data_IF_806431400040
#
_entry.id   IF_806431400040
#
_cell.length_a   1.000
_cell.length_b   1.000
_cell.length_c   1.000
_cell.angle_alpha   90.00
_cell.angle_beta   90.00
_cell.angle_gamma   90.00
#
_symmetry.space_group_name_H-M   'P 1'
#
loop_
_entity.id
_entity.type
_entity.pdbx_description
1 polymer ?
#
# COMPACT_ATOMS: atom_id res chain seq x y z
N UNK A 1 -18.55 -1.42 7.30
CA UNK A 1 -17.37 -2.30 7.19
C UNK A 1 -17.80 -2.05 5.44
N UNK A 2 -16.49 -2.32 5.01
CA UNK A 2 -16.53 -1.46 3.36
C UNK A 2 -15.73 -2.51 2.38
N UNK A 3 -16.35 -3.03 0.98
CA UNK A 3 -16.20 -4.11 0.28
C UNK A 3 -16.05 -3.79 -1.05
N UNK A 4 -14.54 -3.62 -1.60
CA UNK A 4 -14.61 -4.04 -3.03
C UNK A 4 -14.24 -5.05 -3.90
N UNK A 5 -15.35 -5.76 -4.68
CA UNK A 5 -15.08 -6.52 -5.00
C UNK A 5 -15.30 -6.01 -7.15
N UNK A 6 -14.00 -6.39 -7.35
CA UNK A 6 -14.04 -6.52 -8.57
C UNK A 6 -13.57 -7.73 -9.34
N UNK A 7 -13.77 -8.12 -10.68
CA UNK A 7 -13.57 -9.31 -11.40
C UNK A 7 -12.93 -10.05 -10.88
N UNK A 8 -11.62 -9.95 -10.58
CA UNK A 8 -10.64 -10.86 -10.50
C UNK A 8 -9.81 -10.95 -8.68
N UNK A 9 -10.51 -10.06 -8.13
CA UNK A 9 -10.27 -9.83 -6.72
C UNK A 9 -11.10 -9.16 -5.66
N UNK A 10 -10.89 -9.49 -4.22
CA UNK A 10 -12.04 -8.97 -3.32
C UNK A 10 -11.19 -8.41 -2.13
N UNK A 11 -11.77 -7.08 -1.93
CA UNK A 11 -11.03 -6.49 -0.59
C UNK A 11 -12.10 -6.64 0.53
N UNK A 12 -11.93 -6.36 2.00
CA UNK A 12 -12.92 -6.39 2.73
C UNK A 12 -12.37 -5.41 3.88
N UNK A 13 -12.70 -4.60 4.83
CA UNK A 13 -12.29 -3.66 5.99
C UNK A 13 -13.17 -3.45 6.71
N UNK A 14 -12.81 -4.07 7.65
CA UNK A 14 -13.42 -3.73 9.20
C UNK A 14 -12.47 -2.50 10.36
N UNK A 15 -13.22 -2.54 10.76
CA UNK A 15 -12.23 -1.58 12.43
C UNK A 15 -11.28 -2.61 12.26
N UNK A 16 -11.11 -4.08 12.99
CA UNK A 16 -10.20 -4.45 13.20
C UNK A 16 -9.38 -5.48 12.47
N UNK A 17 -9.90 -5.76 11.42
CA UNK A 17 -9.46 -6.62 9.85
C UNK A 17 -9.12 -5.87 8.61
N UNK A 18 -8.13 -5.82 7.80
CA UNK A 18 -8.31 -5.61 6.30
C UNK A 18 -7.82 -7.07 5.63
N UNK A 19 -8.81 -7.36 4.87
CA UNK A 19 -7.99 -8.53 3.46
C UNK A 19 -8.54 -8.23 2.57
N UNK A 20 -7.42 -8.76 1.84
CA UNK A 20 -8.11 -8.66 0.43
C UNK A 20 -7.32 -10.15 -0.62
N UNK A 21 -7.89 -10.78 -1.34
CA UNK A 21 -7.49 -11.71 -1.83
C UNK A 21 -7.73 -11.50 -3.84
N UNK A 22 -6.98 -12.64 -4.08
CA UNK A 22 -7.13 -12.96 -5.66
C UNK A 22 -8.12 -14.29 -5.81
N UNK A 23 -8.92 -13.87 -6.58
CA UNK A 23 -10.06 -15.08 -6.73
C UNK A 23 -9.09 -16.54 -6.82
N UNK A 24 -8.02 -17.11 -7.93
CA UNK A 24 -7.41 -18.11 -7.97
C UNK A 24 -7.00 -18.49 -6.52
N UNK A 25 -6.48 -17.58 -6.44
CA UNK A 25 -5.67 -17.89 -4.55
C UNK A 25 -7.02 -18.09 -3.06
N UNK A 26 -8.14 -17.45 -3.93
CA UNK A 26 -9.40 -18.09 -3.09
C UNK A 26 -9.78 -19.78 -3.44
N UNK A 27 -9.68 -20.09 -4.85
CA UNK A 27 -10.16 -21.56 -5.31
C UNK A 27 -9.21 -22.34 -4.49
N UNK A 28 -7.78 -22.16 -4.08
CA UNK A 28 -6.30 -22.79 -4.11
C UNK A 28 -6.68 -23.17 -2.64
N UNK A 29 -6.81 -21.88 -1.75
CA UNK A 29 -7.25 -22.49 -0.18
C UNK A 29 -8.60 -23.10 0.03
N UNK A 30 -9.30 -23.67 -0.57
CA UNK A 30 -10.65 -24.44 -0.51
C UNK A 30 -10.04 -25.83 -0.10
N UNK A 31 -9.24 -25.82 -2.07
CA UNK A 31 -8.93 -27.20 -2.12
C UNK A 31 -7.64 -27.70 -1.33
N UNK A 32 -6.85 -26.49 -0.32
CA UNK A 32 -5.76 -26.84 0.73
C UNK A 32 -6.32 -26.76 1.84
N UNK A 33 -7.27 -27.49 2.35
CA UNK A 33 -7.76 -26.87 3.39
C UNK A 33 -6.79 -27.24 4.95
N UNK A 34 -6.25 -25.83 5.24
CA UNK A 34 -6.15 -26.23 6.65
C UNK A 34 -4.16 -25.75 6.25
N UNK A 35 -4.14 -25.05 4.43
CA UNK A 35 -2.73 -24.71 4.44
C UNK A 35 -2.63 -23.34 5.20
N UNK A 36 -3.20 -22.81 5.62
CA UNK A 36 -3.09 -21.28 6.13
C UNK A 36 -2.26 -21.68 7.57
N UNK A 37 -3.52 -22.58 8.21
CA UNK A 37 -3.04 -22.64 9.71
C UNK A 37 -2.06 -23.66 9.81
N UNK A 38 -1.23 -24.22 8.94
CA UNK A 38 -0.04 -24.80 8.97
C UNK A 38 1.12 -24.22 8.76
N UNK A 39 0.74 -23.44 7.94
CA UNK A 39 1.63 -22.11 7.71
C UNK A 39 1.78 -20.97 8.74
N UNK A 40 0.86 -20.33 9.82
CA UNK A 40 1.01 -20.26 10.85
C UNK A 40 1.15 -20.75 12.11
N UNK A 41 1.31 -21.95 11.83
CA UNK A 41 1.90 -22.73 13.14
C UNK A 41 3.53 -22.57 13.11
N UNK A 42 3.85 -22.85 11.48
CA UNK A 42 5.03 -22.52 11.76
C UNK A 42 5.73 -21.38 11.53
N UNK A 43 5.47 -20.33 11.22
CA UNK A 43 5.56 -18.82 11.77
C UNK A 43 5.97 -18.47 13.24
N UNK A 44 5.13 -19.13 13.81
CA UNK A 44 4.94 -18.72 15.67
C UNK A 44 5.67 -19.84 15.61
N UNK A 45 6.05 -21.14 15.36
CA UNK A 45 6.99 -21.64 16.72
C UNK A 45 8.12 -21.31 16.56
N UNK A 46 8.90 -21.85 17.72
CA UNK A 46 10.55 -21.74 18.10
C UNK A 46 11.68 -21.81 16.90
N UNK A 47 11.15 -23.02 16.43
CA UNK A 47 12.15 -23.33 15.42
C UNK A 47 12.46 -21.99 14.30
N UNK A 48 11.06 -21.39 13.86
CA UNK A 48 10.87 -19.86 13.12
C UNK A 48 11.99 -19.12 13.62
N UNK A 49 11.33 -18.74 14.68
CA UNK A 49 12.12 -17.65 15.49
C UNK A 49 13.74 -17.73 15.87
N UNK A 50 14.20 -18.84 16.06
CA UNK A 50 15.65 -19.27 15.64
C UNK A 50 16.16 -19.43 14.74
N UNK A 51 15.90 -19.20 13.59
CA UNK A 51 16.02 -19.67 11.73
C UNK A 51 16.84 -18.64 11.95
N UNK A 52 17.55 -18.52 10.70
CA UNK A 52 18.72 -17.79 9.70
C UNK A 52 17.86 -18.14 8.37
N UNK A 53 18.90 -16.30 7.23
CA UNK A 53 18.59 -16.69 6.10
C UNK A 53 18.92 -18.13 5.48
N UNK A 54 18.25 -18.84 4.76
CA UNK A 54 18.38 -19.85 4.21
C UNK A 54 17.84 -21.07 4.85
N UNK A 55 17.50 -21.04 5.92
CA UNK A 55 16.97 -22.14 6.93
C UNK A 55 15.41 -22.44 6.42
N UNK A 56 15.24 -23.55 6.54
CA UNK A 56 14.05 -24.49 5.57
C UNK A 56 13.22 -25.20 7.08
N UNK A 57 12.01 -25.18 7.50
CA UNK A 57 11.58 -25.89 8.18
C UNK A 57 9.92 -26.02 7.64
N UNK A 58 9.81 -27.43 7.63
CA UNK A 58 9.10 -28.37 6.98
C UNK A 58 7.77 -28.71 7.89
N UNK A 59 6.46 -28.79 7.50
CA UNK A 59 5.26 -29.53 8.26
C UNK A 59 4.73 -30.15 7.00
N UNK A 60 4.50 -31.55 7.39
CA UNK A 60 3.56 -32.47 5.79
C UNK A 60 4.44 -32.13 4.75
N UNK A 61 3.37 -31.31 3.76
CA UNK A 61 3.66 -31.12 2.24
C UNK A 61 4.17 -29.81 2.16
N UNK A 62 4.18 -28.90 3.39
CA UNK A 62 4.50 -27.18 3.10
C UNK A 62 5.96 -27.20 3.58
N UNK A 63 6.75 -26.31 3.01
CA UNK A 63 8.36 -25.80 3.22
C UNK A 63 7.98 -24.72 2.96
N UNK A 64 8.87 -23.76 4.39
CA UNK A 64 9.19 -23.00 4.37
C UNK A 64 10.79 -22.30 4.64
N UNK A 65 10.89 -21.39 3.37
CA UNK A 65 12.31 -21.02 3.41
C UNK A 65 11.86 -19.26 3.93
N UNK A 66 13.25 -18.90 4.91
CA UNK A 66 13.69 -18.16 5.39
C UNK A 66 14.42 -17.47 4.31
N UNK A 67 14.28 -16.21 3.64
CA UNK A 67 14.87 -15.66 2.47
C UNK A 67 15.92 -14.66 3.21
N UNK A 68 15.35 -13.99 4.34
CA UNK A 68 15.78 -13.11 4.74
C UNK A 68 15.30 -12.14 5.85
N UNK A 69 15.99 -11.75 6.72
CA UNK A 69 15.15 -11.45 7.87
C UNK A 69 15.69 -9.75 7.87
N UNK A 70 14.52 -8.56 7.76
CA UNK A 70 14.61 -7.48 7.55
C UNK A 70 14.71 -6.82 9.04
N UNK A 71 15.84 -6.13 9.45
CA UNK A 71 15.89 -5.13 11.10
C UNK A 71 14.09 -4.28 10.69
N UNK A 72 13.58 -4.20 11.65
CA UNK A 72 12.24 -3.18 11.71
C UNK A 72 10.98 -3.95 10.54
N UNK A 73 11.33 -4.86 9.58
CA UNK A 73 10.57 -4.98 8.89
C UNK A 73 10.06 -6.53 8.74
N UNK A 74 10.16 -7.18 9.56
CA UNK A 74 10.43 -8.60 9.46
C UNK A 74 10.48 -9.75 8.48
N UNK A 75 10.18 -10.93 8.49
CA UNK A 75 11.20 -12.16 7.91
C UNK A 75 9.92 -11.85 5.89
N UNK A 76 11.32 -12.45 5.22
CA UNK A 76 10.57 -12.48 3.97
C UNK A 76 10.78 -14.31 3.38
N UNK A 77 9.82 -14.48 2.91
CA UNK A 77 9.86 -16.11 2.84
C UNK A 77 9.12 -16.79 1.58
N UNK A 78 10.16 -17.61 1.16
CA UNK A 78 9.52 -18.51 -0.08
C UNK A 78 8.39 -19.72 1.09
N UNK A 79 7.56 -19.70 0.49
CA UNK A 79 6.85 -20.89 0.63
C UNK A 79 6.47 -22.01 -0.38
N UNK A 80 6.64 -23.03 -0.14
CA UNK A 80 6.57 -24.48 -1.33
C UNK A 80 5.07 -24.79 -0.65
N UNK A 81 4.08 -25.66 -1.47
CA UNK A 81 2.98 -26.60 -1.34
C UNK A 81 2.46 -26.89 -2.78
N UNK A 82 2.02 -28.46 -2.52
CA UNK A 82 2.33 -29.31 -3.67
C UNK A 82 2.42 -28.51 -5.10
N UNK A 83 3.44 -28.34 -5.74
CA UNK A 83 4.28 -27.27 -6.48
C UNK A 83 3.62 -26.54 -6.80
N UNK A 84 3.18 -25.70 -5.66
CA UNK A 84 2.94 -23.89 -6.10
C UNK A 84 4.10 -23.01 -4.83
N UNK A 85 4.62 -22.18 -5.29
CA UNK A 85 5.59 -21.45 -4.69
C UNK A 85 4.58 -19.68 -4.70
N UNK A 86 5.18 -19.37 -3.73
CA UNK A 86 4.89 -18.15 -2.92
C UNK A 86 5.99 -17.67 -2.39
N UNK A 87 5.58 -16.29 -2.27
CA UNK A 87 6.47 -15.45 -1.86
C UNK A 87 5.44 -14.60 -0.47
N UNK A 88 5.95 -14.72 0.65
CA UNK A 88 5.43 -14.04 1.75
C UNK A 88 6.37 -13.31 2.01
N UNK A 89 5.54 -11.50 2.87
CA UNK A 89 6.23 -10.93 3.73
C UNK A 89 5.33 -10.88 4.58
N UNK A 90 5.75 -10.82 5.95
CA UNK A 90 5.66 -10.54 7.19
C UNK A 90 6.61 -8.91 7.66
N UNK A 91 5.21 -8.19 8.10
CA UNK A 91 5.27 -6.88 8.85
C UNK A 91 4.86 -7.27 9.96
N UNK A 92 6.15 -6.33 10.44
CA UNK A 92 6.25 -5.46 12.63
C UNK A 92 5.71 -4.72 12.37
N UNK A 93 4.55 -4.48 12.94
CA UNK A 93 2.89 -3.47 13.35
C UNK A 93 3.88 -2.54 13.80
N UNK A 94 5.02 -1.95 14.37
CA UNK A 94 5.43 -1.10 15.13
C UNK A 94 5.86 0.06 14.17
N UNK A 95 5.63 -0.32 12.45
CA UNK A 95 6.03 1.28 11.97
C UNK A 95 4.72 1.82 11.53
N UNK A 96 3.69 1.79 11.67
CA UNK A 96 2.68 2.56 11.80
C UNK A 96 2.78 4.34 12.01
N UNK A 97 3.84 4.87 12.50
CA UNK A 97 4.19 5.55 12.61
C UNK A 97 4.68 6.71 11.42
N UNK A 98 5.29 5.47 10.43
CA UNK A 98 6.72 6.11 9.28
C UNK A 98 5.81 5.42 8.15
N UNK A 99 4.78 5.67 7.65
CA UNK A 99 3.85 5.37 6.43
C UNK A 99 4.19 4.07 5.62
N UNK A 100 4.64 3.16 5.92
CA UNK A 100 5.17 2.01 5.14
C UNK A 100 3.55 1.46 4.68
N UNK A 101 3.88 0.40 4.13
CA UNK A 101 2.49 0.20 3.50
C UNK A 101 2.71 -1.57 3.57
N UNK A 102 1.29 -1.73 4.71
CA UNK A 102 1.15 -2.73 5.19
C UNK A 102 0.47 -3.64 4.14
N UNK A 103 0.58 -5.52 4.29
CA UNK A 103 0.21 -6.01 3.15
C UNK A 103 -1.11 -5.73 2.24
N UNK A 104 -2.46 -5.39 3.24
CA UNK A 104 -3.39 -4.99 2.66
C UNK A 104 -3.14 -4.49 1.50
N UNK A 105 -2.60 -3.13 2.01
CA UNK A 105 -2.55 -1.87 1.11
C UNK A 105 -1.62 -2.15 0.24
N UNK A 106 -0.49 -2.67 0.46
CA UNK A 106 0.09 -3.52 -0.85
C UNK A 106 -0.51 -4.27 -1.77
N UNK A 107 -1.36 -5.21 -1.14
CA UNK A 107 -2.34 -5.74 -2.56
C UNK A 107 -2.97 -4.69 -3.05
N UNK A 108 -4.01 -4.06 -2.87
CA UNK A 108 -4.32 -2.83 -3.51
C UNK A 108 -4.23 -2.14 -4.44
N UNK A 109 -3.20 -1.63 -3.59
CA UNK A 109 -1.84 -0.97 -4.66
C UNK A 109 -1.34 -1.27 -6.28
N UNK A 110 -1.02 -2.60 -5.31
CA UNK A 110 -0.03 -3.27 -6.90
C UNK A 110 -1.71 -3.63 -7.88
N UNK A 111 -3.37 -4.37 -7.71
CA UNK A 111 -4.11 -4.43 -8.09
C UNK A 111 -3.96 -2.88 -8.84
N UNK A 112 -4.10 -1.72 -8.50
CA UNK A 112 -4.37 -0.52 -8.94
C UNK A 112 -3.00 -0.29 -10.24
N UNK A 113 -1.88 -0.17 -10.12
CA UNK A 113 -1.00 0.02 -10.75
C UNK A 113 -1.18 -1.10 -11.94
N UNK A 114 -1.53 -2.27 -11.94
CA UNK A 114 -1.79 -3.04 -12.77
C UNK A 114 -2.76 -2.88 -13.73
N UNK A 115 -3.98 -2.19 -12.99
CA UNK A 115 -4.97 -1.41 -13.91
C UNK A 115 -4.37 -0.62 -14.90
N UNK A 116 -3.57 0.81 -14.15
CA UNK A 116 -3.10 1.99 -14.60
C UNK A 116 -1.91 1.30 -16.08
N UNK A 117 -0.88 0.40 -15.48
CA UNK A 117 -0.38 -0.63 -16.73
C UNK A 117 -0.83 -0.86 -17.78
N UNK A 118 -2.22 -1.56 -17.21
CA UNK A 118 -2.26 -2.42 -18.31
C UNK A 118 -2.84 -2.39 -19.98
N UNK A 119 -2.21 -1.18 -19.97
CA UNK A 119 -1.76 -0.73 -21.92
C UNK A 119 -0.89 -0.45 -21.99
N UNK A 120 0.65 -0.48 -21.02
CA UNK A 120 1.60 -0.57 -21.42
C UNK A 120 2.23 -1.44 -21.65
N UNK A 121 2.91 -1.96 -23.02
CA UNK A 121 3.64 -2.98 -23.89
C UNK A 121 4.33 -3.63 -22.79
N UNK A 122 5.02 -4.72 -23.01
CA UNK A 122 5.98 -5.85 -22.36
C UNK A 122 5.92 -5.27 -20.35
N UNK A 123 5.07 -4.70 -19.92
CA UNK A 123 5.26 -4.06 -18.62
C UNK A 123 3.81 -4.96 -17.89
N UNK A 124 4.56 -5.27 -16.65
CA UNK A 124 3.26 -6.34 -15.59
C UNK A 124 3.29 -5.81 -14.22
N UNK A 125 2.10 -5.99 -13.42
CA UNK A 125 2.50 -6.43 -12.07
C UNK A 125 2.69 -7.56 -11.82
N UNK A 126 3.64 -7.58 -10.85
CA UNK A 126 3.62 -9.39 -9.67
C UNK A 126 1.96 -9.64 -9.62
N UNK A 127 1.67 -10.70 -9.42
CA UNK A 127 1.01 -11.55 -8.83
C UNK A 127 0.56 -11.59 -7.36
N UNK A 128 -0.49 -10.41 -7.13
CA UNK A 128 -0.57 -10.49 -5.57
C UNK A 128 -1.66 -11.91 -5.21
N UNK A 129 -1.39 -12.44 -4.11
CA UNK A 129 -2.68 -13.31 -4.20
C UNK A 129 -3.13 -12.98 -2.90
N UNK A 130 -2.87 -12.70 -1.70
CA UNK A 130 -3.36 -11.96 -0.59
C UNK A 130 -2.91 -10.78 0.19
N UNK A 131 -3.53 -10.20 0.71
CA UNK A 131 -2.79 -8.94 1.59
C UNK A 131 -4.34 -9.22 2.18
N UNK A 132 -3.14 -9.35 3.98
CA UNK A 132 -3.85 -9.32 5.19
C UNK A 132 -3.19 -8.42 6.33
N UNK A 133 -4.02 -8.11 6.89
CA UNK A 133 -3.89 -6.63 8.24
C UNK A 133 -4.22 -6.67 9.24
N UNK A 134 -4.55 -6.80 10.63
CA UNK A 134 -4.56 -6.64 11.69
C UNK A 134 -3.84 -5.18 12.71
N UNK A 135 -4.34 -5.38 13.59
CA UNK A 135 -3.32 -3.92 14.64
C UNK A 135 -2.28 -4.73 15.14
N UNK A 136 -1.87 -6.16 15.12
CA UNK A 136 -1.15 -7.02 15.31
C UNK A 136 0.07 -7.45 14.35
N UNK A 137 -1.11 -7.59 13.31
CA UNK A 137 0.02 -8.84 12.24
C UNK A 137 -0.54 -8.13 10.97
N UNK A 138 0.89 -8.26 10.01
CA UNK A 138 0.67 -7.75 8.52
C UNK A 138 1.24 -9.11 7.53
N UNK A 139 0.13 -9.49 6.55
CA UNK A 139 1.04 -10.29 5.98
C UNK A 139 0.43 -9.99 4.27
N UNK A 140 1.41 -9.93 3.05
CA UNK A 140 1.16 -10.18 1.87
C UNK A 140 1.85 -11.46 1.02
N UNK A 141 1.28 -11.71 0.43
CA UNK A 141 1.42 -12.86 -0.26
C UNK A 141 1.69 -12.50 -2.09
N UNK A 142 2.60 -13.32 -3.07
CA UNK A 142 2.41 -13.35 -3.87
C UNK A 142 2.96 -14.56 -4.76
N UNK A 143 2.83 -14.69 -5.85
CA UNK A 143 3.32 -16.01 -6.23
C UNK A 143 5.23 -15.91 -6.54
N UNK A 144 5.54 -16.79 -6.05
CA UNK A 144 6.96 -16.76 -6.23
C UNK A 144 7.44 -16.61 -8.03
N UNK A 145 8.96 -15.75 -7.82
CA UNK A 145 9.13 -15.71 -9.24
C UNK A 145 10.63 -15.68 -9.10
N UNK A 146 10.98 -16.43 -10.30
CA UNK A 146 12.92 -16.76 -10.23
C UNK A 146 13.14 -16.03 -11.32
N UNK A 147 13.03 -14.73 -11.05
CA UNK A 147 14.07 -13.99 -12.30
C UNK A 147 15.14 -13.18 -11.78
N UNK A 148 15.74 -12.36 -12.22
CA UNK A 148 17.15 -11.57 -11.73
C UNK A 148 16.20 -10.43 -11.46
N UNK A 149 16.72 -9.55 -10.88
CA UNK A 149 16.25 -7.99 -10.62
C UNK A 149 16.37 -7.24 -11.61
N UNK A 150 16.01 -6.34 -12.17
CA UNK A 150 16.25 -5.31 -13.22
C UNK A 150 17.92 -4.97 -12.81
N UNK A 151 18.18 -4.29 -11.63
CA UNK A 151 19.31 -4.16 -11.97
C UNK A 151 20.62 -4.37 -11.88
N UNK A 152 20.31 -5.63 -10.91
CA UNK A 152 21.27 -6.91 -12.29
C UNK A 152 21.34 -7.56 -12.91
N UNK A 153 20.31 -7.30 -13.75
CA UNK A 153 20.39 -7.50 -15.13
C UNK A 153 20.93 -6.48 -16.06
N UNK A 154 20.57 -5.03 -15.31
CA UNK A 154 21.50 -3.79 -16.32
C UNK A 154 22.73 -4.10 -15.92
N UNK A 155 23.54 -4.26 -15.00
CA UNK A 155 24.64 -4.35 -13.90
C UNK A 155 25.86 -5.14 -15.22
N UNK A 156 24.85 -6.45 -15.06
CA UNK A 156 25.07 -7.29 -16.44
C UNK A 156 25.29 -7.17 -17.71
N UNK A 157 24.85 -6.28 -18.14
CA UNK A 157 24.52 -6.21 -19.88
C UNK A 157 25.31 -4.72 -19.75
N UNK A 158 25.47 -4.05 -18.97
CA UNK A 158 26.57 -2.76 -18.70
C UNK A 158 28.01 -3.43 -19.21
N UNK A 159 27.96 -4.64 -17.82
CA UNK A 159 29.64 -5.27 -17.92
C UNK A 159 29.50 -6.22 -19.76
N UNK A 160 28.39 -6.28 -20.17
CA UNK A 160 28.78 -6.51 -21.49
C UNK A 160 29.24 -5.67 -22.69
N UNK A 161 28.80 -4.10 -22.44
CA UNK A 161 28.82 -3.37 -23.07
C UNK A 161 27.70 -3.42 -23.83
N UNK A 162 26.49 -3.94 -23.85
CA UNK A 162 25.19 -3.66 -24.55
C UNK A 162 24.43 -2.39 -23.91
N UNK A 163 25.17 -1.27 -24.64
CA UNK A 163 24.90 -0.09 -24.22
C UNK A 163 23.71 0.29 -24.55
N UNK A 164 22.69 -0.24 -25.94
CA UNK A 164 21.62 -0.42 -26.87
C UNK A 164 20.34 -0.44 -25.96
N UNK A 165 20.27 -2.17 -25.31
CA UNK A 165 19.49 -2.80 -24.38
C UNK A 165 19.27 -1.55 -22.84
N UNK A 166 20.55 -1.21 -22.22
CA UNK A 166 20.70 -0.51 -20.91
C UNK A 166 19.94 0.92 -21.55
N UNK A 167 20.21 1.18 -22.66
CA UNK A 167 19.32 2.58 -23.15
C UNK A 167 17.72 2.58 -23.04
N UNK A 168 17.33 1.41 -23.82
CA UNK A 168 15.94 0.94 -24.12
C UNK A 168 15.03 0.45 -22.87
N UNK A 169 15.68 0.05 -21.86
CA UNK A 169 15.37 -0.52 -20.55
C UNK A 169 15.20 0.68 -19.52
N UNK A 170 16.21 1.52 -19.13
CA UNK A 170 15.91 3.14 -19.06
C UNK A 170 14.98 3.66 -19.58
N UNK A 171 14.76 3.81 -20.68
CA UNK A 171 13.68 4.37 -21.06
C UNK A 171 12.05 3.94 -21.12
N UNK A 172 12.28 2.67 -20.98
CA UNK A 172 10.70 1.81 -20.27
C UNK A 172 10.54 2.17 -18.73
N UNK A 173 11.75 2.30 -18.21
CA UNK A 173 11.39 2.87 -17.03
C UNK A 173 11.29 4.01 -16.33
N UNK A 174 11.33 5.41 -17.66
CA UNK A 174 10.65 6.66 -17.60
C UNK A 174 9.37 6.10 -17.35
N UNK A 175 8.78 5.79 -18.36
CA UNK A 175 7.61 5.41 -19.56
C UNK A 175 6.60 4.94 -17.85
N UNK A 176 7.02 4.17 -17.73
CA UNK A 176 6.40 3.39 -16.18
C UNK A 176 6.36 4.34 -15.45
N UNK A 177 7.29 4.93 -14.80
CA UNK A 177 7.12 6.36 -13.76
C UNK A 177 6.41 7.42 -14.29
N UNK A 178 6.23 7.80 -15.65
CA UNK A 178 5.25 8.27 -15.96
C UNK A 178 3.44 8.46 -15.41
N UNK A 179 3.68 7.11 -16.00
CA UNK A 179 1.76 6.39 -15.90
C UNK A 179 2.09 6.17 -14.61
N UNK A 180 2.96 5.95 -13.52
CA UNK A 180 2.79 5.50 -12.01
C UNK A 180 3.03 7.05 -10.92
N UNK A 181 2.94 8.16 -11.20
CA UNK A 181 3.21 9.24 -11.26
C UNK A 181 2.96 9.45 -9.58
N UNK A 182 1.58 9.00 -9.22
CA UNK A 182 1.96 9.12 -7.77
C UNK A 182 1.99 7.99 -7.10
N UNK A 183 3.11 6.99 -7.43
CA UNK A 183 3.79 5.66 -6.77
C UNK A 183 4.68 5.70 -6.06
N UNK A 184 5.40 5.28 -5.40
CA UNK A 184 6.75 5.07 -4.97
C UNK A 184 7.41 4.06 -5.05
N UNK A 185 8.78 3.91 -5.21
CA UNK A 185 9.39 2.71 -4.94
C UNK A 185 9.39 2.01 -6.85
N UNK A 186 9.04 3.05 -7.46
CA UNK A 186 9.16 2.77 -8.91
C UNK A 186 11.02 2.70 -9.03
N UNK A 187 11.82 1.76 -9.04
CA UNK A 187 13.06 1.47 -9.57
C UNK A 187 13.57 -0.21 -9.03
N UNK A 188 14.81 0.31 -10.09
CA UNK A 188 15.27 -0.99 -10.35
C UNK A 188 15.43 -2.40 -10.03
N UNK A 189 15.44 -1.90 -8.08
CA UNK A 189 15.55 -3.14 -7.50
C UNK A 189 13.87 -4.08 -7.12
N UNK A 190 13.19 -3.20 -7.51
CA UNK A 190 11.11 -3.35 -7.60
C UNK A 190 10.92 -4.07 -8.79
N UNK A 191 11.91 -3.88 -9.66
CA UNK A 191 11.63 -4.32 -10.88
C UNK A 191 12.14 -5.97 -11.17
N UNK A 192 11.47 -7.20 -11.58
CA UNK A 192 12.56 -7.98 -12.37
C UNK A 192 12.56 -7.21 -13.79
N UNK A 193 12.89 -8.42 -14.76
CA UNK A 193 13.12 -8.69 -16.00
C UNK A 193 13.60 -10.13 -16.24
N UNK A 194 12.26 -10.13 -17.57
CA UNK A 194 12.52 -11.24 -17.96
C UNK A 194 12.89 -11.25 -19.32
N UNK A 195 13.48 -12.22 -19.75
CA UNK A 195 15.11 -11.50 -21.09
C UNK A 195 14.13 -12.79 -22.11
N UNK A 196 13.42 -13.47 -21.73
CA UNK A 196 12.64 -14.66 -22.59
C UNK A 196 11.88 -13.89 -23.03
N UNK A 197 10.61 -13.38 -22.84
CA UNK A 197 9.49 -11.97 -22.64
C UNK A 197 9.18 -11.19 -23.00
N UNK A 198 10.98 -10.35 -23.16
CA UNK A 198 11.16 -8.60 -22.79
C UNK A 198 10.16 -8.38 -22.12
N UNK A 199 9.80 -8.28 -20.96
CA UNK A 199 8.88 -7.92 -20.01
C UNK A 199 9.46 -6.99 -18.91
N UNK A 200 9.28 -6.01 -17.95
CA UNK A 200 9.44 -5.71 -16.85
C UNK A 200 8.11 -6.22 -15.99
N UNK A 201 8.72 -6.66 -15.31
CA UNK A 201 7.65 -7.13 -13.77
C UNK A 201 7.91 -6.39 -12.56
N UNK A 202 6.99 -5.50 -12.08
CA UNK A 202 7.20 -4.64 -10.79
C UNK A 202 6.59 -5.42 -9.64
N UNK A 203 7.06 -5.01 -8.64
CA UNK A 203 6.86 -5.34 -7.54
C UNK A 203 7.00 -4.39 -6.36
N UNK A 204 6.83 -4.50 -5.45
CA UNK A 204 6.36 -3.64 -4.14
C UNK A 204 6.27 -2.18 -4.34
N UNK A 205 5.05 -2.18 -5.07
CA UNK A 205 4.46 -1.06 -5.24
C UNK A 205 3.70 -0.03 -4.53
N UNK A 206 3.43 1.13 -4.33
CA UNK A 206 3.32 1.78 -2.91
C UNK A 206 3.16 3.13 -3.40
N UNK A 207 1.15 3.48 -3.17
CA UNK A 207 0.90 4.69 -3.48
C UNK A 207 1.09 5.77 -2.52
N UNK A 208 1.69 6.69 -2.33
CA UNK A 208 2.10 7.72 -1.17
C UNK A 208 0.70 8.16 -0.81
N UNK A 209 0.39 8.28 0.60
CA UNK A 209 -0.43 8.44 1.08
C UNK A 209 -1.08 9.88 0.39
N UNK A 210 -2.33 9.98 0.01
CA UNK A 210 -3.44 11.80 -0.17
C UNK A 210 -3.25 12.38 1.57
N UNK A 211 -2.50 13.22 0.68
CA UNK A 211 -2.22 14.89 2.08
C UNK A 211 -2.93 15.98 1.22
N UNK A 212 -4.16 15.94 2.01
CA UNK A 212 -4.86 17.05 1.20
C UNK A 212 -4.68 18.62 2.02
N UNK A 213 -4.68 19.58 1.30
CA UNK A 213 -4.35 20.93 2.20
C UNK A 213 -5.54 21.74 1.36
N UNK A 214 -6.98 22.28 2.06
CA UNK A 214 -8.11 23.02 1.83
C UNK A 214 -7.91 23.84 2.44
N UNK A 215 -7.78 25.13 1.33
CA UNK A 215 -7.55 26.19 1.56
C UNK A 215 -7.88 27.05 0.18
N UNK A 216 -9.00 28.33 -0.36
CA UNK A 216 -9.56 29.12 -1.20
C UNK A 216 -8.59 29.61 -2.57
N UNK A 217 -7.27 29.54 -1.65
CA UNK A 217 -6.72 31.06 -2.37
C UNK A 217 -5.19 30.46 -2.28
N UNK A 218 -4.76 30.23 -1.32
CA UNK A 218 -3.14 29.30 -0.87
C UNK A 218 -2.96 28.25 -1.78
N UNK A 219 -1.31 28.01 -2.30
CA UNK A 219 -1.41 26.63 -1.87
C UNK A 219 -0.04 26.41 -1.44
N UNK A 220 -0.03 25.46 -0.78
CA UNK A 220 1.33 25.00 0.71
C UNK A 220 2.47 25.02 -0.35
N UNK A 221 3.10 25.56 0.25
CA UNK A 221 4.91 25.79 0.17
C UNK A 221 5.29 24.32 0.84
N UNK A 222 4.54 23.49 1.82
CA UNK A 222 5.29 22.33 2.64
C UNK A 222 4.60 21.19 0.90
N UNK A 223 5.97 20.56 0.43
CA UNK A 223 5.43 19.45 0.32
C UNK A 223 5.32 18.03 0.50
N UNK A 224 4.61 18.07 1.85
CA UNK A 224 3.89 17.15 2.71
C UNK A 224 2.60 16.91 2.22
N UNK A 225 2.12 18.28 1.34
CA UNK A 225 1.06 18.14 0.76
C UNK A 225 0.72 17.77 -0.85
N UNK A 226 0.51 16.98 -1.08
CA UNK A 226 0.24 16.59 -2.40
C UNK A 226 -1.21 16.84 -3.47
N UNK A 227 -2.24 17.40 -2.48
CA UNK A 227 -3.21 17.91 -3.35
C UNK A 227 -4.03 18.87 -2.75
N UNK A 228 -4.64 19.76 -3.46
CA UNK A 228 -5.50 20.67 -2.61
C UNK A 228 -6.64 20.70 -3.46
N UNK A 229 -7.74 21.24 -1.96
CA UNK A 229 -9.03 20.97 -2.08
C UNK A 229 -9.45 22.99 -1.68
N UNK A 230 -10.05 23.56 -3.35
CA UNK A 230 -10.54 24.98 -2.52
C UNK A 230 -12.10 25.01 -2.14
N UNK A 231 -12.24 23.92 -2.44
CA UNK A 231 -13.93 24.57 -1.90
C UNK A 231 -14.45 22.77 -1.19
N UNK A 232 -16.02 23.02 -0.76
CA UNK A 232 -15.98 22.10 -0.20
C UNK A 232 -16.89 20.58 -0.98
N UNK A 233 -16.98 20.53 -2.24
CA UNK A 233 -17.10 20.20 -3.08
C UNK A 233 -16.21 19.26 -3.56
N UNK A 234 -14.81 20.06 -4.07
CA UNK A 234 -14.12 19.29 -4.09
C UNK A 234 -13.01 18.35 -2.70
N UNK A 235 -12.77 19.24 -1.99
CA UNK A 235 -12.92 18.17 -0.66
C UNK A 235 -13.80 16.77 -0.60
N UNK A 236 -15.14 16.65 -1.07
CA UNK A 236 -16.12 16.03 -0.28
C UNK A 236 -15.67 14.75 -1.67
N UNK A 237 -15.24 15.00 -2.68
CA UNK A 237 -15.13 14.46 -4.02
C UNK A 237 -13.70 13.79 -3.47
N UNK A 238 -12.51 14.29 -2.93
CA UNK A 238 -11.58 13.92 -2.73
C UNK A 238 -11.37 12.87 -1.55
N UNK A 239 -12.33 12.81 -0.76
CA UNK A 239 -12.79 11.69 0.30
C UNK A 239 -13.26 10.60 -0.19
N UNK A 240 -14.84 10.66 -0.89
CA UNK A 240 -15.03 10.23 -1.77
C UNK A 240 -14.37 9.21 -2.71
N UNK A 241 -13.47 9.52 -3.50
CA UNK A 241 -12.89 8.85 -4.49
C UNK A 241 -11.42 8.50 -3.36
N UNK A 242 -11.07 8.71 -2.47
CA UNK A 242 -9.99 7.77 -1.55
C UNK A 242 -11.24 6.84 -1.19
N UNK A 243 -12.32 6.43 -0.48
CA UNK A 243 -13.05 5.49 -0.30
C UNK A 243 -13.76 4.64 -0.77
N UNK A 244 -13.55 5.20 -2.35
CA UNK A 244 -14.28 4.20 -3.34
C UNK A 244 -12.58 3.31 -3.78
N UNK A 245 -11.72 3.74 -4.32
CA UNK A 245 -10.34 3.73 -4.57
C UNK A 245 -9.52 2.89 -3.62
N UNK A 246 -9.89 2.88 -2.44
CA UNK A 246 -9.45 2.47 -1.51
C UNK A 246 -8.05 3.09 -1.20
N UNK A 247 -7.49 4.26 -1.84
CA UNK A 247 -6.91 5.53 -1.07
C UNK A 247 -6.18 5.75 0.52
N UNK A 248 -5.46 5.87 0.63
CA UNK A 248 -4.87 6.16 2.01
C UNK A 248 -4.69 7.73 2.26
N UNK A 249 -5.74 8.03 2.67
CA UNK A 249 -5.59 9.88 3.12
C UNK A 249 -4.60 9.39 4.93
N UNK A 250 -3.27 10.60 4.44
CA UNK A 250 -2.50 10.17 5.50
C UNK A 250 -2.24 11.92 6.20
N UNK A 251 -3.21 12.64 5.60
CA UNK A 251 -3.03 14.07 5.93
C UNK A 251 -4.27 15.04 5.83
N UNK A 252 -4.80 15.51 6.41
CA UNK A 252 -5.78 16.99 5.96
C UNK A 252 -5.53 18.20 7.00
N UNK A 253 -5.26 19.16 5.96
CA UNK A 253 -5.31 20.53 6.75
C UNK A 253 -6.33 21.33 6.72
N UNK A 254 -7.38 21.89 7.34
CA UNK A 254 -8.11 22.78 7.36
C UNK A 254 -8.01 24.18 7.58
N UNK A 255 -8.23 25.05 6.58
CA UNK A 255 -9.24 26.65 6.33
C UNK A 255 -9.72 26.35 6.68
N UNK A 256 -10.43 27.65 7.87
CA UNK A 256 -11.79 27.95 7.80
C UNK A 256 -12.20 28.59 6.86
N UNK A 257 -11.38 29.36 6.30
CA UNK A 257 -12.04 30.74 5.69
C UNK A 257 -11.74 30.91 3.83
N UNK A 258 -12.64 29.86 3.49
CA UNK A 258 -12.84 29.84 2.07
C UNK A 258 -13.53 30.34 1.42
N UNK A 259 -12.93 31.64 1.40
CA UNK A 259 -13.58 32.86 0.20
C UNK A 259 -15.19 33.38 1.03
N UNK A 260 -15.65 34.35 -0.21
CA UNK A 260 -17.00 34.77 0.81
C UNK A 260 -17.87 34.52 1.53
N UNK A 261 -18.01 33.00 1.68
CA UNK A 261 -19.03 32.09 2.46
C UNK A 261 -18.27 32.05 3.79
N UNK A 262 -19.09 32.46 4.82
CA UNK A 262 -18.64 32.43 6.37
C UNK A 262 -19.11 30.72 7.04
N UNK A 263 -18.09 29.89 6.99
CA UNK A 263 -17.33 28.92 7.97
C UNK A 263 -17.31 27.49 7.04
N UNK A 264 -16.55 27.73 5.97
CA UNK A 264 -16.97 25.96 5.07
C UNK A 264 -15.83 25.45 6.03
N UNK A 265 -14.10 25.72 6.28
CA UNK A 265 -13.72 24.26 6.77
C UNK A 265 -14.36 23.54 8.14
N UNK A 266 -15.04 24.76 9.41
CA UNK A 266 -15.81 24.28 9.81
C UNK A 266 -17.02 23.04 9.39
N UNK A 267 -17.22 23.87 8.73
CA UNK A 267 -18.56 22.69 7.97
C UNK A 267 -17.94 21.59 7.60
N UNK A 268 -16.82 21.71 6.73
CA UNK A 268 -16.03 20.45 6.23
C UNK A 268 -15.61 19.00 7.30
N UNK A 269 -15.38 19.78 8.40
CA UNK A 269 -14.65 19.22 9.21
C UNK A 269 -15.33 18.22 10.10
N UNK A 270 -17.18 19.27 10.43
CA UNK A 270 -18.29 18.49 11.02
C UNK A 270 -18.48 17.26 9.99
N UNK A 271 -19.08 17.64 8.54
CA UNK A 271 -19.15 16.72 7.30
C UNK A 271 -18.47 15.39 7.50
N UNK A 272 -17.16 15.89 7.75
CA UNK A 272 -15.89 14.35 7.85
C UNK A 272 -16.22 13.61 9.27
N UNK A 273 -16.58 14.24 10.40
CA UNK A 273 -16.82 13.43 11.70
C UNK A 273 -18.34 12.78 11.44
N UNK A 274 -18.40 13.66 10.90
CA UNK A 274 -20.48 13.07 10.98
C UNK A 274 -20.50 11.53 9.55
N UNK A 275 -19.63 11.89 8.56
CA UNK A 275 -19.68 10.65 7.94
C UNK A 275 -18.66 9.58 7.66
N UNK A 276 -17.67 10.06 7.88
CA UNK A 276 -16.67 9.47 7.86
C UNK A 276 -15.82 9.38 9.40
N UNK A 277 -16.22 8.74 10.19
CA UNK A 277 -15.52 8.90 11.80
C UNK A 277 -13.94 8.47 12.08
N UNK A 278 -14.14 7.49 10.60
CA UNK A 278 -12.88 6.50 10.88
C UNK A 278 -11.46 7.57 10.61
N UNK A 279 -11.20 8.65 10.32
CA UNK A 279 -9.94 9.46 9.77
C UNK A 279 -9.97 10.07 11.37
N UNK A 280 -10.92 10.36 12.35
CA UNK A 280 -10.49 10.60 13.62
C UNK A 280 -10.07 9.33 14.54
N UNK A 281 -9.44 8.59 14.49
CA UNK A 281 -9.27 7.39 15.31
C UNK A 281 -7.60 7.73 15.35
N UNK A 282 -7.00 9.30 14.72
CA UNK A 282 -5.53 8.68 15.16
C UNK A 282 -4.50 8.31 14.23
N UNK A 283 -4.89 7.95 13.14
CA UNK A 283 -4.33 6.97 11.61
C UNK A 283 -3.72 8.47 10.78
N UNK A 284 -5.01 9.10 11.05
CA UNK A 284 -4.81 10.12 9.81
C UNK A 284 -4.60 11.70 10.60
N UNK A 285 -3.16 12.37 9.91
CA UNK A 285 -3.02 13.62 10.57
C UNK A 285 -3.98 14.84 10.53
N UNK A 286 -4.99 15.14 11.11
CA UNK A 286 -5.69 16.21 11.18
C UNK A 286 -5.25 17.84 11.51
N UNK A 287 -4.73 18.58 10.65
CA UNK A 287 -4.51 19.97 11.31
C UNK A 287 -5.18 21.23 10.68
N UNK A 288 -5.49 22.26 11.60
CA UNK A 288 -5.87 23.53 11.71
C UNK A 288 -4.55 24.52 10.59
N UNK A 289 -4.73 25.27 10.02
CA UNK A 289 -3.93 26.42 9.22
C UNK A 289 -4.03 27.85 9.37
N UNK A 290 -5.82 27.65 9.32
CA UNK A 290 -6.66 29.03 9.31
C UNK A 290 -5.95 30.07 10.09
N UNK A 291 -5.71 31.28 9.28
CA UNK A 291 -5.51 32.66 10.06
C UNK A 291 -6.20 32.97 11.28
N UNK A 292 -7.79 32.78 11.48
CA UNK A 292 -8.39 32.95 12.29
C UNK A 292 -8.39 32.03 13.71
N UNK A 293 -7.55 32.93 14.73
CA UNK A 293 -7.19 32.39 16.03
C UNK A 293 -8.38 31.37 16.80
N UNK A 294 -9.47 32.36 16.58
CA UNK A 294 -10.38 31.87 17.54
C UNK A 294 -11.11 30.50 16.84
N UNK A 295 -11.34 30.54 15.71
CA UNK A 295 -11.90 29.45 14.58
C UNK A 295 -11.07 28.46 14.72
N UNK A 296 -9.41 28.47 14.59
CA UNK A 296 -8.39 27.56 14.74
C UNK A 296 -8.52 26.71 15.99
N UNK A 297 -8.98 27.59 16.96
CA UNK A 297 -8.40 27.25 18.29
C UNK A 297 -9.71 25.83 18.54
N UNK A 298 -11.40 26.36 17.47
CA UNK A 298 -12.25 25.70 17.98
C UNK A 298 -12.11 24.43 16.91
N UNK A 299 -11.27 24.82 16.05
CA UNK A 299 -11.76 23.36 15.09
C UNK A 299 -10.81 22.07 15.41
N UNK A 300 -9.33 22.68 16.35
CA UNK A 300 -8.34 22.23 17.10
C UNK A 300 -9.06 21.26 18.10
N UNK A 301 -9.96 22.09 19.05
CA UNK A 301 -10.58 21.58 20.08
C UNK A 301 -11.49 20.79 19.63
N UNK A 302 -11.91 20.99 18.92
CA UNK A 302 -13.02 19.75 18.19
C UNK A 302 -12.21 18.62 17.44
N UNK A 303 -11.35 18.48 16.78
CA UNK A 303 -10.45 17.12 16.17
C UNK A 303 -10.29 16.82 17.92
N UNK A 304 -9.44 17.16 18.72
CA UNK A 304 -9.28 16.37 19.48
C UNK A 304 -10.51 15.59 20.18
N UNK A 305 -11.43 15.99 20.62
CA UNK A 305 -12.63 15.51 21.24
C UNK A 305 -13.22 14.27 20.48
N UNK A 306 -13.20 14.55 18.82
CA UNK A 306 -13.78 13.38 18.11
C UNK A 306 -12.52 12.61 18.37
N UNK A 307 -10.99 13.11 18.05
CA UNK A 307 -10.29 11.87 18.19
C UNK A 307 -10.39 10.81 19.41
N UNK A 308 -10.99 11.40 21.05
CA UNK A 308 -11.07 10.91 21.73
C UNK A 308 -12.19 9.85 21.78
N UNK A 309 -12.91 10.71 21.03
CA UNK A 309 -14.10 9.37 20.90
C UNK A 309 -14.21 8.65 20.01
N UNK A 310 -13.36 8.54 19.06
CA UNK A 310 -13.17 7.74 18.13
C UNK A 310 -12.12 7.00 18.02
N UNK A 311 -11.33 6.77 19.22
CA UNK A 311 -9.75 6.31 19.69
C UNK A 311 -10.46 5.51 20.42
N UNK A 312 -11.35 3.82 19.76
CA UNK A 312 -11.03 2.69 20.55
C UNK A 312 -10.19 1.70 20.65
#
# INVERSE_FOLDING_TARGET
MTKLEKENFTSRETETRKLAYDVDFRAWTKEHPGAMKTFLEIVRSKEFKDAVAGDIIEKGEMRVTLIEQIYNRGPRLKLELNGVEFFVKIEETNLEKQGFARGHKEFVDSQKAKELLGDLPGVEIYEPQLGYQTESESFFVSKWIDLPVLYDYVEMLSAQNNKEKVSELSKRKKEIQEVLEDFTDIVEYNMFYDSQNDKIILFDVSRSPMTIYIDDTRTPDDFEYNTVARNFDEFRALIERAEMGGEVIGKISFDNDLGEGEKEGWKMLRWLAENYPKYFDGRTDLRVHSANPVARKKMEEFIKYCIILYKK
#
